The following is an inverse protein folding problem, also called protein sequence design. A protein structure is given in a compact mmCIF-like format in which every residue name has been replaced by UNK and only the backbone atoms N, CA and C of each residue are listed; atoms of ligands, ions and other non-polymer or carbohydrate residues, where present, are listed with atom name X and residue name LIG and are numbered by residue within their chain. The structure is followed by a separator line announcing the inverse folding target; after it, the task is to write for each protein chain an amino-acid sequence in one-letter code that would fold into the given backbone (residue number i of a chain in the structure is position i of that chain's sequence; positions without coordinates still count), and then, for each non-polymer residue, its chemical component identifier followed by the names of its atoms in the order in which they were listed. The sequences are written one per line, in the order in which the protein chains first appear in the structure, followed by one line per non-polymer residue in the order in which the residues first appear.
data_IF_057502117513
#
_entry.id   IF_057502117513
#
_cell.length_a   1.000
_cell.length_b   1.000
_cell.length_c   1.000
_cell.angle_alpha   90.00
_cell.angle_beta   90.00
_cell.angle_gamma   90.00
#
_symmetry.space_group_name_H-M   'P 1'
#
loop_
_entity.id
_entity.type
_entity.pdbx_description
1 polymer ?
#
# COMPACT_ATOMS: atom_id res chain seq x y z
N UNK A 1 -10.16 16.78 -8.68
CA UNK A 1 -8.59 16.58 -7.88
C UNK A 1 -8.04 18.14 -8.45
N UNK A 2 -7.41 18.64 -6.98
CA UNK A 2 -5.91 19.75 -7.10
C UNK A 2 -4.97 19.18 -7.96
N UNK A 3 -4.44 19.93 -8.92
CA UNK A 3 -3.04 19.75 -9.60
C UNK A 3 -1.74 19.55 -8.89
N UNK A 4 -1.89 19.66 -7.06
CA UNK A 4 -0.71 19.47 -6.34
C UNK A 4 -0.87 17.69 -5.83
N UNK A 5 -2.02 17.07 -5.40
CA UNK A 5 -2.33 15.59 -5.45
C UNK A 5 -2.05 14.66 -6.64
N UNK A 6 -2.28 15.16 -8.10
CA UNK A 6 -1.72 14.47 -9.35
C UNK A 6 0.04 14.66 -8.85
N UNK A 7 0.57 15.29 -8.80
CA UNK A 7 2.07 15.12 -8.73
C UNK A 7 2.37 14.27 -7.48
N UNK A 8 2.06 14.24 -6.33
CA UNK A 8 2.46 13.66 -5.21
C UNK A 8 1.57 12.35 -5.96
N UNK A 9 1.04 11.46 -6.57
CA UNK A 9 0.99 10.27 -6.88
C UNK A 9 1.55 9.81 -8.11
N UNK A 10 2.30 10.38 -8.73
CA UNK A 10 2.53 10.32 -10.47
C UNK A 10 4.57 10.22 -9.65
N UNK A 11 4.66 10.63 -8.74
CA UNK A 11 6.11 10.96 -8.35
C UNK A 11 5.90 9.51 -7.39
N UNK A 12 4.82 9.04 -6.62
CA UNK A 12 4.70 7.74 -5.64
C UNK A 12 4.60 6.13 -6.89
N UNK A 13 4.28 6.65 -8.00
CA UNK A 13 4.21 5.68 -8.68
C UNK A 13 5.35 5.60 -9.55
N UNK A 14 5.89 6.81 -9.97
CA UNK A 14 7.17 6.44 -11.02
C UNK A 14 8.23 5.96 -9.88
N UNK A 15 8.43 6.17 -8.49
CA UNK A 15 8.94 5.86 -7.58
C UNK A 15 9.28 3.65 -7.74
N UNK A 16 7.52 3.47 -6.98
CA UNK A 16 7.07 2.23 -6.89
C UNK A 16 7.44 1.47 -8.09
N UNK A 17 7.15 1.95 -9.52
CA UNK A 17 7.34 1.71 -11.38
C UNK A 17 9.08 1.19 -10.89
N UNK A 18 9.94 2.01 -10.69
CA UNK A 18 11.76 1.93 -10.43
C UNK A 18 11.72 0.77 -9.82
N UNK A 19 11.12 0.15 -8.74
CA UNK A 19 11.09 -0.77 -8.01
C UNK A 19 10.86 -2.57 -8.30
N UNK A 20 10.20 -2.74 -9.82
CA UNK A 20 10.07 -4.09 -9.87
C UNK A 20 10.93 -5.05 -10.01
N UNK A 21 10.45 -6.17 -9.23
CA UNK A 21 11.80 -6.91 -9.00
C UNK A 21 11.96 -7.12 -7.54
N UNK A 22 12.56 -5.93 -7.32
CA UNK A 22 13.20 -5.78 -5.88
C UNK A 22 12.52 -6.64 -4.69
N UNK A 23 13.12 -7.70 -3.90
CA UNK A 23 12.76 -8.55 -3.18
C UNK A 23 13.27 -7.81 -1.65
N UNK A 24 14.12 -6.94 -1.46
CA UNK A 24 14.20 -6.07 -0.24
C UNK A 24 12.91 -5.40 0.60
N UNK A 25 11.83 -5.35 0.11
CA UNK A 25 10.47 -5.07 0.59
C UNK A 25 9.63 -6.78 0.87
N UNK A 26 10.14 -7.95 0.98
CA UNK A 26 9.55 -9.04 1.35
C UNK A 26 8.84 -8.75 2.49
N UNK A 27 7.91 -8.91 3.13
CA UNK A 27 6.71 -8.94 4.26
C UNK A 27 6.38 -7.40 4.74
N UNK A 28 7.21 -6.30 3.74
CA UNK A 28 7.41 -5.07 4.30
C UNK A 28 6.61 -4.13 3.34
N UNK A 29 5.48 -4.85 2.60
CA UNK A 29 4.35 -4.00 1.69
C UNK A 29 3.95 -2.88 2.49
N UNK A 30 4.17 -2.32 3.94
CA UNK A 30 3.03 -0.91 4.12
C UNK A 30 4.10 -0.24 3.97
N UNK A 31 5.44 -0.24 4.52
CA UNK A 31 6.41 0.70 4.08
C UNK A 31 6.99 0.85 3.10
N UNK A 32 6.77 -0.04 1.81
CA UNK A 32 6.94 -0.03 0.64
C UNK A 32 6.47 0.93 0.14
N UNK A 33 5.07 1.18 0.46
CA UNK A 33 3.95 1.97 -0.13
C UNK A 33 4.38 3.41 0.52
N UNK A 34 4.55 4.01 1.83
CA UNK A 34 4.85 4.89 2.85
C UNK A 34 6.33 5.42 1.63
N UNK A 35 7.30 4.37 1.60
CA UNK A 35 8.39 5.13 0.86
C UNK A 35 8.61 5.11 -0.09
N UNK A 36 7.33 4.44 -1.32
CA UNK A 36 7.21 5.21 -2.47
C UNK A 36 6.33 6.82 -2.36
N UNK A 37 5.23 7.04 -1.72
CA UNK A 37 5.09 8.67 -1.52
C UNK A 37 6.18 9.59 -1.10
N UNK A 38 6.94 9.31 0.06
CA UNK A 38 7.40 9.61 1.27
C UNK A 38 8.89 9.75 -0.18
N UNK A 39 9.72 9.00 -0.49
CA UNK A 39 10.88 8.82 -1.56
C UNK A 39 10.46 9.91 -2.85
N UNK A 40 10.11 9.25 -3.39
CA UNK A 40 9.49 9.86 -4.96
C UNK A 40 9.17 11.31 -4.58
N UNK A 41 8.47 11.56 -3.55
CA UNK A 41 7.95 13.17 -3.57
C UNK A 41 8.67 14.13 -2.37
N UNK A 42 9.74 13.44 -2.08
CA UNK A 42 10.71 14.22 -0.82
C UNK A 42 9.37 14.88 0.01
N UNK A 43 8.71 14.18 0.87
CA UNK A 43 7.57 14.26 1.63
C UNK A 43 8.27 13.46 2.79
N UNK A 44 6.93 13.55 4.25
CA UNK A 44 7.18 12.82 5.02
C UNK A 44 5.67 12.55 5.49
N UNK A 45 5.04 11.73 5.27
CA UNK A 45 3.48 11.43 6.03
C UNK A 45 3.76 11.24 7.39
N UNK A 46 2.54 11.40 8.08
CA UNK A 46 2.31 11.03 9.10
C UNK A 46 2.20 9.49 9.69
N UNK A 47 2.07 8.55 8.53
CA UNK A 47 1.71 7.17 8.75
C UNK A 47 0.32 6.76 9.74
N UNK A 48 -0.57 6.18 9.75
CA UNK A 48 -1.35 5.49 10.18
C UNK A 48 -1.35 3.72 10.78
N UNK A 49 -1.18 3.52 11.91
CA UNK A 49 -1.26 2.36 12.40
C UNK A 49 0.67 2.03 12.47
N UNK A 50 0.43 0.41 13.00
CA UNK A 50 1.89 -0.05 12.53
C UNK A 50 2.00 -1.14 11.62
N UNK A 51 0.59 -2.02 11.68
CA UNK A 51 0.66 -2.94 10.10
C UNK A 51 -0.56 -2.22 8.82
N UNK A 52 -0.18 -3.21 7.98
CA UNK A 52 -0.76 -2.91 7.02
C UNK A 52 -2.91 -3.06 7.19
N UNK A 53 -2.86 -3.94 8.17
CA UNK A 53 -4.76 -4.19 8.61
C UNK A 53 -4.40 -2.80 9.74
N UNK A 54 -3.64 -2.68 10.46
CA UNK A 54 -4.25 -1.46 11.51
C UNK A 54 -4.50 -0.21 10.44
N UNK A 55 -3.39 -0.15 9.71
CA UNK A 55 -3.69 0.85 8.62
C UNK A 55 -4.98 1.45 8.25
N UNK A 56 -5.28 -0.15 7.08
CA UNK A 56 -6.63 -0.27 6.97
C UNK A 56 -7.72 -0.04 7.83
N UNK A 57 -7.82 -0.40 8.69
CA UNK A 57 -8.88 0.05 9.77
C UNK A 57 -8.80 1.84 10.13
N UNK A 58 -7.74 2.29 10.31
CA UNK A 58 -7.54 4.24 11.01
C UNK A 58 -7.86 4.67 9.59
N UNK A 59 -7.86 4.35 8.67
CA UNK A 59 -7.49 5.11 6.82
C UNK A 59 -9.37 4.67 6.92
N UNK A 60 -10.03 3.99 7.35
CA UNK A 60 -11.10 3.67 6.99
C UNK A 60 -11.39 2.81 6.17
N UNK A 61 -10.47 1.68 5.08
CA UNK A 61 -10.66 1.19 3.68
C UNK A 61 -11.75 0.60 3.84
N UNK A 62 -12.13 -0.05 4.46
CA UNK A 62 -13.87 -1.03 3.79
C UNK A 62 -14.84 -0.52 4.03
N UNK A 63 -14.66 1.41 3.69
CA UNK A 63 -15.90 2.41 3.24
C UNK A 63 -16.02 2.34 1.98
N UNK A 64 -14.72 2.25 1.59
CA UNK A 64 -14.88 2.68 -0.01
C UNK A 64 -14.44 1.11 -0.43
N UNK A 65 -15.29 0.22 -0.89
CA UNK A 65 -15.12 -1.20 -1.96
C UNK A 65 -14.90 -0.45 -3.56
N UNK A 66 -14.86 -1.80 -4.06
CA UNK A 66 -14.45 -1.55 -5.72
C UNK A 66 -13.24 -1.18 -6.29
N UNK A 67 -13.22 -0.87 -7.26
CA UNK A 67 -12.02 -0.52 -7.73
C UNK A 67 -11.15 1.14 -7.04
N UNK A 68 -10.16 0.70 -6.48
CA UNK A 68 -9.74 1.78 -6.38
C UNK A 68 -9.56 3.34 -7.27
N UNK A 69 -9.25 4.18 -6.77
CA UNK A 69 -8.60 5.43 -7.72
C UNK A 69 -6.82 5.36 -7.71
N UNK A 70 -6.34 5.79 -8.61
CA UNK A 70 -4.78 5.93 -9.12
C UNK A 70 -4.36 6.95 -8.26
N UNK A 71 -3.33 6.15 -7.52
CA UNK A 71 -2.75 6.68 -6.21
C UNK A 71 -2.75 6.21 -5.07
N UNK A 72 -4.60 5.69 -4.44
CA UNK A 72 -5.40 5.03 -3.39
C UNK A 72 -4.20 4.44 -2.98
N UNK A 73 -4.23 3.99 -1.49
CA UNK A 73 -3.91 2.37 -0.88
C UNK A 73 -4.78 1.88 -0.97
N UNK A 74 -4.40 0.60 -0.97
CA UNK A 74 -5.32 -0.80 -1.39
C UNK A 74 -5.08 -1.81 -0.15
N UNK A 75 -5.81 -2.02 0.65
CA UNK A 75 -5.46 -2.93 1.72
C UNK A 75 -6.41 -4.59 1.53
N UNK A 76 -6.08 -5.39 1.85
CA UNK A 76 -6.26 -6.55 2.10
C UNK A 76 -5.83 -7.18 3.59
N UNK A 77 -6.90 -8.66 3.66
CA UNK A 77 -6.73 -9.01 5.17
C UNK A 77 -5.79 -10.25 4.31
N UNK A 78 -4.72 -10.34 5.57
CA UNK A 78 -3.92 -11.11 5.61
C UNK A 78 -3.83 -12.31 7.28
N UNK A 79 -4.14 -13.19 7.22
CA UNK A 79 -3.86 -13.71 8.47
C UNK A 79 -3.02 -14.19 8.79
N UNK A 80 -2.02 -14.73 9.94
CA UNK A 80 -0.98 -15.99 9.70
C UNK A 80 -0.32 -15.27 11.20
N UNK A 81 0.64 -16.59 11.10
CA UNK A 81 1.45 -16.47 12.41
C UNK A 81 2.76 -15.80 12.02
N UNK A 82 3.51 -14.85 12.43
CA UNK A 82 4.61 -14.05 12.60
C UNK A 82 4.81 -13.80 14.57
N UNK A 83 6.32 -14.46 14.56
CA UNK A 83 7.42 -14.38 15.83
C UNK A 83 5.82 -15.05 16.88
N UNK A 84 5.01 -15.98 16.36
CA UNK A 84 4.33 -16.76 17.20
C UNK A 84 2.94 -15.86 17.74
N UNK A 85 2.44 -15.06 17.16
CA UNK A 85 1.55 -14.23 17.30
C UNK A 85 0.72 -14.63 15.89
N UNK A 86 -0.94 -14.93 16.04
CA UNK A 86 -1.55 -15.07 14.89
C UNK A 86 -2.53 -14.38 14.97
N UNK A 87 -2.24 -13.86 14.30
CA UNK A 87 -3.50 -12.20 13.38
C UNK A 87 -3.60 -12.03 11.87
N UNK A 88 -4.69 -10.96 11.75
CA UNK A 88 -4.41 -10.21 10.78
C UNK A 88 -3.30 -9.40 10.72
N UNK A 89 -2.50 -9.34 9.69
CA UNK A 89 -1.40 -8.32 9.74
C UNK A 89 -2.04 -7.41 8.54
N UNK A 90 -2.35 -7.69 7.47
CA UNK A 90 -3.25 -7.27 6.55
C UNK A 90 -1.75 -7.47 5.36
N UNK A 91 -2.65 -6.79 4.51
CA UNK A 91 -1.74 -6.57 3.46
C UNK A 91 -1.89 -5.00 2.55
N UNK A 92 -1.13 -4.46 1.88
CA UNK A 92 -1.32 -3.27 0.95
C UNK A 92 -0.66 -3.34 -0.07
N UNK A 93 -1.11 -2.36 -1.06
CA UNK A 93 -0.68 -1.77 -2.51
C UNK A 93 -0.99 -0.27 -2.69
N UNK A 94 -0.05 0.27 -3.77
CA UNK A 94 -0.49 1.42 -4.47
C UNK A 94 -1.09 0.93 -5.49
N UNK A 95 -2.82 1.41 -5.76
CA UNK A 95 -3.75 2.04 -7.08
C UNK A 95 -2.48 2.27 -8.12
N UNK A 96 -2.49 2.03 -9.03
CA UNK A 96 -2.02 2.08 -10.82
C UNK A 96 -3.21 3.02 -11.10
N UNK A 97 -4.29 2.70 -10.71
CA UNK A 97 -5.97 2.67 -11.85
C UNK A 97 -5.76 1.60 -12.36
N UNK A 98 -6.90 1.76 -12.92
CA UNK A 98 -7.89 0.68 -13.74
C UNK A 98 -7.71 -0.44 -13.37
N UNK A 99 -7.63 -0.55 -12.04
CA UNK A 99 -8.05 -2.07 -11.05
C UNK A 99 -6.47 -2.41 -11.02
N UNK A 100 -5.34 -1.87 -11.13
CA UNK A 100 -4.07 -2.35 -11.40
C UNK A 100 -3.60 -2.21 -9.94
N UNK A 101 -3.12 -2.99 -9.46
CA UNK A 101 -2.44 -2.72 -8.04
C UNK A 101 -0.78 -2.46 -8.22
N UNK A 102 0.56 -2.23 -7.42
CA UNK A 102 1.75 -2.39 -7.32
C UNK A 102 1.91 -2.62 -5.88
N UNK A 103 2.62 -3.66 -5.37
CA UNK A 103 2.91 -3.82 -4.03
C UNK A 103 3.97 -4.94 -3.89
N UNK A 104 4.21 -5.13 -2.71
CA UNK A 104 5.50 -5.85 -2.26
C UNK A 104 5.37 -7.13 -1.59
N UNK A 105 5.40 -8.19 -2.35
CA UNK A 105 5.00 -9.43 -1.64
C UNK A 105 6.00 -10.62 -1.44
N UNK A 106 6.46 -10.91 -2.31
CA UNK A 106 7.44 -11.84 -2.57
C UNK A 106 8.47 -10.99 -3.02
N UNK A 107 8.07 -10.22 -4.16
CA UNK A 107 9.12 -9.02 -4.58
C UNK A 107 7.83 -8.38 -5.23
N UNK A 108 8.44 -6.88 -5.62
CA UNK A 108 7.55 -6.03 -5.92
C UNK A 108 6.77 -6.46 -7.26
N UNK A 109 5.83 -6.36 -7.87
CA UNK A 109 4.99 -6.81 -8.65
C UNK A 109 3.61 -5.80 -9.04
N UNK A 110 3.50 -6.16 -9.94
CA UNK A 110 2.04 -5.70 -10.66
C UNK A 110 1.04 -6.48 -10.60
N UNK A 111 -0.26 -6.35 -9.61
CA UNK A 111 -1.33 -7.25 -10.13
C UNK A 111 -2.44 -6.90 -10.47
N UNK A 112 -3.46 -7.54 -11.08
CA UNK A 112 -5.16 -7.03 -10.70
C UNK A 112 -5.81 -7.10 -9.33
N UNK A 113 -6.32 -6.23 -8.67
CA UNK A 113 -6.86 -6.24 -7.35
C UNK A 113 -7.57 -7.19 -6.70
N UNK A 114 -8.18 -7.43 -7.76
CA UNK A 114 -8.89 -9.30 -7.09
C UNK A 114 -7.71 -9.94 -7.23
N UNK A 115 -6.79 -10.60 -8.25
CA UNK A 115 -6.01 -10.96 -8.65
C UNK A 115 -5.42 -11.26 -7.48
N UNK A 116 -4.99 -10.26 -7.32
CA UNK A 116 -3.70 -10.12 -5.55
C UNK A 116 -4.42 -11.60 -4.59
N UNK A 117 -5.85 -11.45 -4.55
CA UNK A 117 -6.22 -12.57 -3.68
C UNK A 117 -5.94 -14.40 -4.26
N UNK A 118 -5.45 -14.37 -5.20
CA UNK A 118 -4.88 -15.75 -5.79
C UNK A 118 -3.36 -16.34 -5.73
N UNK A 119 -3.04 -14.99 -4.97
CA UNK A 119 -1.35 -15.68 -4.46
C UNK A 119 -1.20 -15.89 -3.98
N UNK A 120 -0.32 -17.17 -4.03
CA UNK A 120 0.34 -18.12 -2.72
C UNK A 120 0.64 -17.29 -2.08
N UNK A 121 0.12 -17.66 -0.67
CA UNK A 121 0.86 -16.97 0.64
C UNK A 121 2.34 -17.67 1.16
N UNK A 122 3.13 -17.09 2.08
CA UNK A 122 4.13 -18.14 3.03
C UNK A 122 3.47 -18.51 3.65
N UNK A 123 4.52 -20.17 4.16
CA UNK A 123 4.28 -21.02 4.89
C UNK A 123 3.14 -20.09 6.21
N UNK A 124 2.10 -20.82 7.17
CA UNK A 124 1.68 -20.42 8.13
C UNK A 124 0.88 -19.03 7.56
N UNK A 125 0.22 -18.52 6.68
CA UNK A 125 -0.26 -17.37 6.37
C UNK A 125 -1.17 -17.73 5.02
N UNK A 126 -2.79 -17.42 5.49
CA UNK A 126 -4.07 -17.41 4.56
C UNK A 126 -3.55 -16.52 3.69
N UNK A 127 -4.39 -17.01 2.68
CA UNK A 127 -4.72 -15.94 1.44
C UNK A 127 -5.21 -14.82 1.19
N UNK A 128 -5.20 -13.85 0.91
CA UNK A 128 -5.55 -12.78 1.11
C UNK A 128 -7.02 -12.45 0.65
N UNK A 129 -7.43 -11.64 1.45
CA UNK A 129 -8.60 -11.08 1.32
C UNK A 129 -9.01 -9.18 1.19
N UNK A 130 -9.83 -9.07 0.30
CA UNK A 130 -9.58 -7.77 -0.56
C UNK A 130 -10.23 -6.87 0.40
N UNK A 131 -10.28 -5.91 1.53
CA UNK A 131 -10.76 -4.97 2.38
C UNK A 131 -11.57 -4.04 1.71
N UNK A 132 -11.12 -3.37 0.73
CA UNK A 132 -11.36 -1.72 0.43
C UNK A 132 -9.83 -1.08 -0.04
N UNK A 133 -9.94 0.49 0.08
CA UNK A 133 -8.95 1.61 -0.61
C UNK A 133 -9.14 2.81 0.04
N UNK A 134 -8.20 3.92 0.71
CA UNK A 134 -8.42 5.03 0.83
C UNK A 134 -7.93 6.08 -0.12
N UNK A 135 -8.24 7.16 -0.04
CA UNK A 135 -8.20 7.64 -1.01
C UNK A 135 -6.92 8.83 -0.52
N UNK A 136 -6.19 9.34 -1.99
CA UNK A 136 -4.99 10.68 -1.46
C UNK A 136 -5.08 11.09 -0.79
N UNK A 137 -6.15 12.10 -0.83
CA UNK A 137 -6.57 13.16 0.17
C UNK A 137 -6.45 12.48 1.81
N UNK A 138 -6.64 11.55 1.87
CA UNK A 138 -6.38 11.18 3.16
C UNK A 138 -5.03 10.76 3.96
N UNK A 139 -4.16 9.79 2.72
CA UNK A 139 -2.81 9.43 3.19
C UNK A 139 -2.41 10.34 3.42
N UNK A 140 -2.59 11.84 2.45
CA UNK A 140 -1.55 12.88 2.33
C UNK A 140 -1.80 13.66 3.45
N UNK A 141 -2.89 13.56 4.19
CA UNK A 141 -3.17 14.40 5.62
C UNK A 141 -2.13 14.50 6.29
N UNK A 142 -1.49 15.76 6.51
CA UNK A 142 -0.90 16.11 7.73
C UNK A 142 0.61 16.43 7.33
N UNK A 143 1.02 15.59 5.77
CA UNK A 143 2.06 15.52 5.49
C UNK A 143 3.30 17.16 5.41
N UNK A 144 4.39 16.59 5.51
CA UNK A 144 5.32 17.41 5.53
C UNK A 144 6.27 17.38 4.43
N UNK A 145 6.70 18.48 4.10
CA UNK A 145 7.61 18.73 3.06
C UNK A 145 9.46 17.97 3.88
N UNK A 146 10.13 17.11 3.62
CA UNK A 146 11.20 16.99 3.79
C UNK A 146 12.58 17.98 3.62
N UNK A 147 12.45 19.11 4.77
CA UNK A 147 13.50 19.92 4.46
C UNK A 147 15.32 18.99 4.65
N UNK A 148 15.68 19.44 3.25
CA UNK A 148 17.05 19.09 3.58
C UNK A 148 17.96 20.08 4.13
N UNK A 149 18.12 19.26 5.42
CA UNK A 149 19.32 19.78 6.47
C UNK A 149 20.93 20.25 5.36
#
# INVERSE_FOLDING_TARGET
MAADTCKYVEGAIAWALGKIGVTNYTALCYAFVEDAYELGNGIVLDGLGRTAKEAADAYGAAGNPGVPLRGAYVFYSCFGTLKGERRDWGHVGLSLGDGQVIHAWDRVRIDDVYGVEELVPAPGFERLKYIGWTPVERILRGMTLRIRA
#
